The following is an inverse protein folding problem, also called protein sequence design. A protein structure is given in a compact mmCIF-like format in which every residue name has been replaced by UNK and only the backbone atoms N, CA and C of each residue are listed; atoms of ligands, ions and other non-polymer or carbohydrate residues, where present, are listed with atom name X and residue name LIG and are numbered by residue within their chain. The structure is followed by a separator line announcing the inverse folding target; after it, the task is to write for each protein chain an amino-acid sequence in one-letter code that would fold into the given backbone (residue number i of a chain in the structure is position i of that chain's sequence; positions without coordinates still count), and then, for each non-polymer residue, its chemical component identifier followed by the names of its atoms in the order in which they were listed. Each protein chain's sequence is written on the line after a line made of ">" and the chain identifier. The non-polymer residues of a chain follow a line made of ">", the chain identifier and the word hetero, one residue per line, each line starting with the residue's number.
data_IF_078671519624
#
_entry.id   IF_078671519624
#
_cell.length_a   1.000
_cell.length_b   1.000
_cell.length_c   1.000
_cell.angle_alpha   90.00
_cell.angle_beta   90.00
_cell.angle_gamma   90.00
#
_symmetry.space_group_name_H-M   'P 1'
#
loop_
_entity.id
_entity.type
_entity.pdbx_description
1 polymer ?
#
# COMPACT_ATOMS: atom_id res chain seq x y z
N UNK A 1 24.25 -6.08 -1.74
CA UNK A 1 24.38 -6.68 -0.67
C UNK A 1 24.10 -5.78 0.98
N UNK A 2 25.19 -5.80 0.99
CA UNK A 2 25.80 -5.55 2.42
C UNK A 2 25.12 -3.77 2.85
N UNK A 3 25.45 -3.17 1.49
CA UNK A 3 24.37 -1.81 1.50
C UNK A 3 23.25 -1.48 1.81
N UNK A 4 22.08 -2.21 0.98
CA UNK A 4 20.73 -2.68 1.02
C UNK A 4 20.30 -3.28 2.74
N UNK A 5 21.50 -4.10 3.20
CA UNK A 5 20.66 -4.59 4.57
C UNK A 5 21.03 -3.81 5.53
N UNK A 6 22.24 -2.42 5.80
CA UNK A 6 22.35 -1.37 6.77
C UNK A 6 21.62 -0.49 6.03
N UNK A 7 21.34 0.11 5.02
CA UNK A 7 20.23 1.40 4.59
C UNK A 7 18.97 0.72 4.76
N UNK A 8 18.32 -0.08 4.68
CA UNK A 8 17.04 -0.52 4.47
C UNK A 8 16.11 -0.84 5.65
N UNK A 9 17.26 -1.09 7.29
CA UNK A 9 16.24 -0.65 8.21
C UNK A 9 16.28 0.62 8.77
N UNK A 10 17.86 1.40 8.95
CA UNK A 10 17.77 3.12 8.77
C UNK A 10 16.33 4.04 8.39
N UNK A 11 16.11 3.35 6.88
CA UNK A 11 15.15 3.97 6.25
C UNK A 11 13.61 3.65 6.38
N UNK A 12 13.68 2.40 6.87
CA UNK A 12 12.16 1.67 7.19
C UNK A 12 11.73 2.57 8.83
N UNK A 13 12.75 2.62 9.82
CA UNK A 13 12.07 3.03 10.92
C UNK A 13 12.42 4.69 11.01
N UNK A 14 12.88 5.14 10.13
CA UNK A 14 12.74 6.77 9.65
C UNK A 14 11.12 6.61 9.02
N UNK A 15 10.73 5.82 7.96
CA UNK A 15 9.30 6.22 7.76
C UNK A 15 8.35 5.86 8.83
N UNK A 16 8.81 5.31 9.62
CA UNK A 16 7.97 4.79 11.00
C UNK A 16 7.84 6.13 11.58
N UNK A 17 8.84 6.79 12.78
CA UNK A 17 9.11 8.03 13.04
C UNK A 17 8.34 8.97 12.18
N UNK A 18 8.31 9.21 10.94
CA UNK A 18 7.63 10.46 10.07
C UNK A 18 6.50 9.95 10.47
N UNK A 19 5.69 8.67 10.20
CA UNK A 19 4.29 8.40 10.28
C UNK A 19 4.17 8.97 11.70
N UNK A 20 4.57 8.44 12.79
CA UNK A 20 4.34 9.15 13.60
C UNK A 20 4.15 10.21 14.21
N UNK A 21 5.30 10.62 13.44
CA UNK A 21 4.89 12.45 13.76
C UNK A 21 3.85 12.92 13.11
N UNK A 22 3.61 12.41 11.93
CA UNK A 22 2.34 12.85 10.58
C UNK A 22 1.06 12.69 11.50
N UNK A 23 0.80 11.75 12.36
CA UNK A 23 -0.77 11.72 13.32
C UNK A 23 -0.57 12.54 14.54
N UNK A 24 0.04 13.32 14.62
CA UNK A 24 -0.36 14.29 15.78
C UNK A 24 -0.28 15.75 15.24
N UNK A 25 -0.49 15.44 14.01
CA UNK A 25 -0.82 16.70 13.55
C UNK A 25 -2.25 17.30 13.57
N UNK A 26 -3.16 18.48 14.00
CA UNK A 26 -4.14 18.77 14.44
C UNK A 26 -5.45 18.02 13.47
N UNK A 27 -5.59 17.93 12.21
CA UNK A 27 -6.60 17.59 11.38
C UNK A 27 -6.23 16.37 10.70
N UNK A 28 -5.05 15.82 11.49
CA UNK A 28 -4.36 14.13 10.62
C UNK A 28 -5.66 13.10 10.57
N UNK A 29 -6.18 12.74 9.81
CA UNK A 29 -7.16 11.62 10.06
C UNK A 29 -6.47 10.14 9.79
N UNK A 30 -5.40 10.25 9.17
CA UNK A 30 -4.84 9.03 8.57
C UNK A 30 -2.98 9.68 8.57
N UNK A 31 -2.68 8.04 8.02
CA UNK A 31 -1.07 8.35 7.36
C UNK A 31 -1.52 6.76 6.29
N UNK A 32 -0.79 7.71 5.17
CA UNK A 32 -0.92 6.65 4.41
C UNK A 32 0.79 6.35 3.98
N UNK A 33 0.87 5.19 4.15
CA UNK A 33 2.82 4.64 3.87
C UNK A 33 2.87 4.08 2.26
N UNK A 34 3.17 4.48 1.51
CA UNK A 34 3.35 3.84 -0.17
C UNK A 34 4.55 3.26 -0.20
N UNK A 35 4.81 1.74 0.67
CA UNK A 35 5.46 1.12 -0.30
C UNK A 35 5.32 -0.12 -0.73
N UNK A 36 6.64 -0.14 -1.82
CA UNK A 36 6.07 -1.14 -2.92
C UNK A 36 6.53 -2.67 -2.70
N UNK A 37 7.19 -2.87 -1.77
CA UNK A 37 7.48 -4.03 -1.16
C UNK A 37 7.17 -4.85 0.29
N UNK A 38 5.86 -3.77 1.06
CA UNK A 38 5.37 -3.84 2.19
C UNK A 38 4.64 -5.32 2.86
N UNK A 39 4.36 -6.03 1.77
CA UNK A 39 3.82 -7.44 2.21
C UNK A 39 4.74 -8.09 2.54
N UNK A 40 5.85 -8.36 1.18
CA UNK A 40 7.10 -9.52 1.13
C UNK A 40 8.24 -8.58 2.50
N UNK A 41 8.34 -7.68 2.98
CA UNK A 41 9.25 -7.04 3.65
C UNK A 41 8.55 -7.65 5.27
N UNK A 42 7.29 -8.31 5.52
CA UNK A 42 6.72 -8.37 6.47
C UNK A 42 6.54 -6.66 7.51
N UNK A 43 6.31 -5.49 6.60
CA UNK A 43 6.04 -4.24 7.56
C UNK A 43 5.02 -4.11 7.67
N UNK A 44 3.67 -5.07 6.59
CA UNK A 44 2.05 -4.81 6.87
C UNK A 44 2.01 -5.04 8.15
N UNK A 45 2.50 -5.82 8.68
CA UNK A 45 2.30 -5.97 10.38
C UNK A 45 2.36 -4.82 11.41
N UNK A 46 3.11 -3.81 10.75
CA UNK A 46 2.89 -2.52 11.53
C UNK A 46 2.09 -1.51 11.18
N UNK A 47 0.97 -2.01 10.35
CA UNK A 47 0.18 -1.10 9.87
C UNK A 47 -0.79 -1.20 10.25
N UNK A 48 -1.63 -0.45 10.66
CA UNK A 48 -3.33 -0.52 11.02
C UNK A 48 -4.29 -1.09 9.90
N UNK A 49 -4.09 -1.09 9.02
CA UNK A 49 -4.84 -1.57 7.51
C UNK A 49 -3.64 -1.74 6.17
N UNK A 50 -3.96 -2.92 5.65
CA UNK A 50 -3.85 -2.68 4.26
C UNK A 50 -4.39 -2.43 2.90
N UNK A 51 -3.81 -1.69 1.74
CA UNK A 51 -4.72 -1.35 0.55
C UNK A 51 -3.65 -1.73 -0.58
N UNK A 52 -4.55 -3.02 -1.26
CA UNK A 52 -3.26 -3.60 -2.20
C UNK A 52 -4.37 -2.85 -3.46
N UNK A 53 -3.18 -2.34 -4.24
CA UNK A 53 -3.37 -1.94 -5.96
C UNK A 53 -3.35 -2.86 -6.86
N UNK A 54 -4.40 -3.42 -7.51
CA UNK A 54 -4.45 -4.38 -8.41
C UNK A 54 -4.57 -4.04 -9.81
N UNK A 55 -4.01 -4.47 -10.64
CA UNK A 55 -4.57 -4.37 -11.89
C UNK A 55 -4.28 -5.51 -12.86
N UNK A 56 -4.65 -6.29 -14.01
CA UNK A 56 -4.76 -7.37 -15.05
C UNK A 56 -3.22 -7.40 -15.08
N UNK A 57 -2.66 -8.82 -15.86
CA UNK A 57 -1.50 -8.93 -15.97
C UNK A 57 -0.80 -7.98 -17.16
N UNK A 58 -1.84 -7.93 -18.08
CA UNK A 58 -1.93 -7.21 -19.83
C UNK A 58 -1.31 -5.70 -19.64
N UNK A 59 -2.96 -4.99 -18.11
CA UNK A 59 -2.45 -3.90 -17.97
C UNK A 59 -1.08 -3.40 -17.46
N UNK A 60 -0.68 -4.09 -16.26
CA UNK A 60 0.62 -4.14 -15.62
C UNK A 60 2.09 -4.09 -16.80
N UNK A 61 2.08 -5.19 -17.92
CA UNK A 61 2.68 -5.23 -18.94
C UNK A 61 3.13 -4.08 -19.68
N UNK A 62 1.28 -3.86 -20.04
CA UNK A 62 1.82 -2.03 -21.03
C UNK A 62 2.28 -1.14 -20.11
N UNK A 63 1.84 -0.67 -18.89
CA UNK A 63 2.08 0.03 -17.86
C UNK A 63 3.82 0.19 -17.93
N UNK A 64 4.32 -0.57 -18.04
CA UNK A 64 5.98 -0.82 -17.11
C UNK A 64 6.88 -0.87 -18.57
N UNK A 65 6.02 -1.39 -19.50
CA UNK A 65 6.76 -1.16 -20.72
C UNK A 65 6.82 0.16 -21.50
N UNK A 66 5.41 1.16 -21.03
CA UNK A 66 5.58 2.40 -21.56
C UNK A 66 6.17 3.54 -20.47
N UNK A 67 6.80 3.00 -19.54
CA UNK A 67 7.05 3.71 -18.61
C UNK A 67 8.20 3.75 -18.70
N UNK A 68 9.11 2.50 -18.50
CA UNK A 68 10.85 1.77 -18.35
C UNK A 68 10.86 1.62 -19.85
N UNK A 69 10.54 2.14 -20.86
CA UNK A 69 11.20 1.38 -22.36
C UNK A 69 11.70 -0.12 -22.27
N UNK A 70 10.71 -0.54 -21.65
CA UNK A 70 11.31 -2.28 -21.24
C UNK A 70 10.21 -3.51 -22.26
N UNK A 71 11.22 -4.03 -22.67
CA UNK A 71 10.63 -5.11 -23.64
C UNK A 71 9.73 -6.06 -22.49
N UNK A 72 8.50 -6.83 -23.61
CA UNK A 72 7.61 -7.57 -22.54
C UNK A 72 8.21 -8.51 -22.11
N UNK A 73 9.89 -9.27 -22.04
CA UNK A 73 10.59 -10.43 -21.53
C UNK A 73 11.19 -9.69 -20.26
N UNK A 74 11.01 -8.65 -20.30
CA UNK A 74 11.66 -7.62 -19.21
C UNK A 74 10.87 -7.31 -17.81
N UNK A 75 9.91 -6.89 -18.72
CA UNK A 75 8.22 -6.23 -18.13
C UNK A 75 8.14 -7.55 -17.25
N UNK A 76 7.66 -8.61 -17.99
CA UNK A 76 7.50 -9.80 -17.13
C UNK A 76 8.40 -10.34 -16.08
N UNK A 77 10.02 -10.43 -16.63
CA UNK A 77 10.70 -10.75 -14.93
C UNK A 77 11.02 -9.89 -14.23
N UNK A 78 10.48 -8.41 -13.98
CA UNK A 78 10.47 -7.47 -12.97
C UNK A 78 8.89 -7.90 -12.27
N UNK A 79 7.96 -8.25 -13.00
CA UNK A 79 6.73 -8.95 -12.06
C UNK A 79 7.15 -9.98 -11.23
N UNK A 80 7.40 -11.20 -12.73
CA UNK A 80 7.89 -12.34 -11.46
C UNK A 80 8.50 -12.47 -10.61
N UNK A 81 9.32 -11.15 -9.83
CA UNK A 81 10.35 -11.06 -9.35
C UNK A 81 9.47 -10.36 -7.78
N UNK A 82 8.45 -10.25 -8.13
CA UNK A 82 7.78 -9.80 -6.83
C UNK A 82 6.39 -10.77 -6.53
N UNK A 83 6.26 -11.01 -4.87
CA UNK A 83 5.05 -11.99 -4.57
C UNK A 83 3.59 -11.29 -5.89
N UNK A 84 3.23 -12.94 -6.09
CA UNK A 84 1.91 -12.59 -7.00
C UNK A 84 1.26 -12.13 -6.09
N UNK A 85 0.08 -11.46 -6.98
CA UNK A 85 -1.03 -10.40 -6.62
C UNK A 85 -2.25 -11.30 -5.43
N UNK A 86 -2.32 -12.70 -5.90
CA UNK A 86 -2.87 -13.58 -5.53
C UNK A 86 -2.98 -13.57 -4.26
N UNK A 87 -1.18 -13.78 -3.98
CA UNK A 87 -0.95 -14.16 -2.38
C UNK A 87 -0.67 -13.05 -1.80
N UNK A 88 -0.87 -11.69 -2.69
CA UNK A 88 -0.80 -10.35 -1.47
C UNK A 88 -2.10 -10.16 -1.20
N UNK A 89 -2.96 -10.38 -1.80
CA UNK A 89 -4.79 -10.70 -1.67
C UNK A 89 -4.51 -10.96 -0.14
N UNK A 90 -4.28 -11.73 0.48
CA UNK A 90 -4.38 -12.57 1.57
C UNK A 90 -3.76 -11.55 2.51
N UNK A 91 -3.45 -10.38 2.79
CA UNK A 91 -2.84 -9.60 3.61
C UNK A 91 -3.27 -8.21 3.78
N UNK A 92 -4.28 -7.85 2.68
CA UNK A 92 -5.15 -7.04 2.22
C UNK A 92 -6.24 -6.90 3.19
N UNK A 93 -6.53 -5.72 3.60
CA UNK A 93 -7.91 -5.41 4.45
C UNK A 93 -8.41 -4.57 3.68
N UNK A 94 -7.92 -3.65 2.12
CA UNK A 94 -8.85 -3.37 1.00
C UNK A 94 -8.06 -3.43 -0.10
N UNK A 95 -9.09 -3.55 -1.12
CA UNK A 95 -8.62 -4.25 -2.58
C UNK A 95 -9.09 -2.79 -3.50
N UNK A 96 -7.89 -2.07 -4.56
CA UNK A 96 -8.72 -0.67 -5.49
C UNK A 96 -7.91 -1.91 -6.71
N UNK A 97 -9.00 -1.92 -7.53
CA UNK A 97 -8.66 -2.38 -8.80
C UNK A 97 -8.53 -1.12 -9.78
N UNK A 98 -7.06 -1.13 -10.38
CA UNK A 98 -6.89 0.22 -11.19
C UNK A 98 -6.67 -0.38 -12.60
N UNK A 99 -7.52 -0.94 -13.68
CA UNK A 99 -7.79 -1.54 -14.64
C UNK A 99 -8.34 -0.64 -15.60
N UNK A 100 -8.83 0.55 -15.03
CA UNK A 100 -9.67 1.54 -15.81
C UNK A 100 -9.29 2.82 -16.15
N UNK A 101 -10.06 4.03 -16.38
CA UNK A 101 -9.49 5.13 -16.46
C UNK A 101 -9.18 6.01 -14.71
N UNK A 102 -8.44 6.91 -15.11
CA UNK A 102 -7.88 7.21 -13.60
C UNK A 102 -9.29 8.05 -13.23
N UNK A 103 -10.10 8.32 -13.89
CA UNK A 103 -11.59 9.18 -12.96
C UNK A 103 -11.86 8.24 -12.00
N UNK A 104 -11.98 7.09 -13.33
CA UNK A 104 -12.92 5.91 -11.84
C UNK A 104 -12.00 5.81 -10.75
N UNK A 105 -10.65 5.42 -11.07
CA UNK A 105 -9.73 5.19 -10.21
C UNK A 105 -9.73 5.92 -8.64
N UNK A 106 -9.88 7.83 -8.96
CA UNK A 106 -9.98 8.36 -7.83
C UNK A 106 -11.94 8.13 -7.46
N UNK A 107 -12.94 7.62 -7.88
CA UNK A 107 -13.88 7.66 -7.54
C UNK A 107 -13.17 6.42 -6.71
N UNK A 108 -12.85 5.39 -7.01
CA UNK A 108 -13.23 3.98 -5.83
C UNK A 108 -11.94 4.49 -4.86
N UNK A 109 -10.79 5.70 -4.94
CA UNK A 109 -10.15 5.77 -4.03
C UNK A 109 -10.77 6.98 -2.83
N UNK A 110 -11.93 8.02 -3.07
CA UNK A 110 -12.48 8.42 -2.73
C UNK A 110 -13.43 8.19 -1.78
N UNK A 111 -14.32 6.69 -2.34
CA UNK A 111 -15.10 5.66 -1.42
C UNK A 111 -14.28 4.49 -0.56
N UNK A 112 -12.77 4.55 -0.92
CA UNK A 112 -12.29 3.78 0.31
C UNK A 112 -11.69 4.63 1.19
N UNK A 113 -11.80 5.99 1.27
CA UNK A 113 -11.29 7.03 2.04
C UNK A 113 -12.60 7.38 3.04
N UNK A 114 -13.44 7.04 2.50
CA UNK A 114 -15.08 7.67 3.05
C UNK A 114 -14.87 6.14 4.26
N UNK A 115 -14.53 5.13 3.37
CA UNK A 115 -15.08 3.92 4.67
C UNK A 115 -13.97 4.26 5.93
N UNK A 116 -12.60 4.11 5.38
CA UNK A 116 -11.90 4.24 6.24
C UNK A 116 -11.64 5.50 7.67
N UNK A 117 -12.47 6.60 7.15
CA UNK A 117 -12.70 7.48 8.21
C UNK A 117 -14.13 6.96 9.16
N UNK A 118 -14.46 6.69 8.17
CA UNK A 118 -15.98 6.12 9.29
C UNK A 118 -15.75 4.85 10.54
N UNK A 119 -14.59 3.70 9.78
CA UNK A 119 -14.17 3.11 10.75
C UNK A 119 -13.23 3.09 11.90
N UNK A 120 -12.48 4.46 11.35
CA UNK A 120 -11.80 5.18 12.51
C UNK A 120 -12.83 5.79 13.74
N UNK A 121 -14.13 6.87 12.82
CA UNK A 121 -14.79 7.24 13.95
C UNK A 121 -15.36 6.67 14.73
N UNK A 122 -15.61 4.92 14.39
CA UNK A 122 -16.25 3.93 15.32
C UNK A 122 -15.85 3.10 16.31
N UNK A 123 -14.47 3.16 15.64
CA UNK A 123 -13.11 2.88 16.60
C UNK A 123 -12.98 3.63 18.41
N UNK A 124 -13.36 4.97 17.77
CA UNK A 124 -12.67 5.70 18.50
C UNK A 124 -13.79 5.85 19.83
N UNK A 125 -15.16 5.83 19.18
CA UNK A 125 -16.37 5.87 19.83
C UNK A 125 -16.81 4.68 20.71
N UNK A 126 -15.93 3.69 20.63
CA UNK A 126 -16.02 2.03 21.70
C UNK A 126 -15.30 2.57 23.06
N UNK A 127 -15.88 2.66 24.03
CA UNK A 127 -15.34 3.31 25.45
C UNK A 127 -14.74 1.60 25.73
N UNK A 128 -13.30 1.56 25.89
CA UNK A 128 -12.55 0.57 26.39
C UNK A 128 -13.51 0.09 27.96
N UNK A 129 -14.27 -0.84 27.82
CA UNK A 129 -14.70 -1.64 28.77
C UNK A 129 -13.60 -2.53 29.20
N UNK A 130 -12.98 -1.78 30.44
CA UNK A 130 -12.16 -2.17 31.14
C UNK A 130 -12.98 -3.04 32.36
N UNK A 131 -13.32 -4.15 32.27
CA UNK A 131 -13.62 -5.20 33.49
C UNK A 131 -12.59 -5.27 34.30
#
# INVERSE_FOLDING_TARGET
>A
ELLNDIVHPAVIESLFEQAETAKQLPDCRGVVLDVPLLIESGLHKRCDSVILVTANIETRYARIMKRDGLSRREARARIAAQMPQWKKKRYADYIIENDTTEAELHLRVDELIGTLQKNAAENNAQPSCEA
#
